data_IF_175335892853
#
_entry.id   IF_175335892853
#
_cell.length_a   1.000
_cell.length_b   1.000
_cell.length_c   1.000
_cell.angle_alpha   90.00
_cell.angle_beta   90.00
_cell.angle_gamma   90.00
#
_symmetry.space_group_name_H-M   'P 1'
#
loop_
_entity.id
_entity.type
_entity.pdbx_description
1 polymer ?
#
# COMPACT_ATOMS: atom_id res chain seq x y z
N UNK A 1 -12.04 14.00 10.18
CA UNK A 1 -10.96 14.27 9.74
C UNK A 1 -11.21 15.71 10.01
N UNK A 2 -10.16 17.00 10.33
CA UNK A 2 -10.23 18.05 9.69
C UNK A 2 -8.82 18.02 8.70
N UNK A 3 -9.23 18.87 7.37
CA UNK A 3 -9.16 19.12 6.64
C UNK A 3 -7.38 18.98 6.18
N UNK A 4 -6.93 19.91 7.36
CA UNK A 4 -5.57 20.05 7.02
C UNK A 4 -4.91 18.42 7.79
N UNK A 5 -5.31 17.54 8.48
CA UNK A 5 -4.91 16.51 9.19
C UNK A 5 -4.94 15.63 7.65
N UNK A 6 -6.01 15.59 7.03
CA UNK A 6 -5.89 15.09 5.72
C UNK A 6 -4.66 14.71 4.68
N UNK A 7 -4.47 16.32 4.56
CA UNK A 7 -3.50 16.79 4.08
C UNK A 7 -1.72 16.17 4.25
N UNK A 8 -1.77 16.91 5.55
CA UNK A 8 -0.50 16.48 6.18
C UNK A 8 -0.03 14.71 6.44
N UNK A 9 -1.15 13.77 6.20
CA UNK A 9 -1.47 12.18 5.83
C UNK A 9 -1.04 11.83 4.31
N UNK A 10 -1.91 12.57 3.49
CA UNK A 10 -1.65 12.43 1.98
C UNK A 10 0.71 12.89 1.50
N UNK A 11 0.47 13.65 1.92
CA UNK A 11 2.10 14.53 2.11
C UNK A 11 3.06 12.97 2.35
N UNK A 12 2.84 12.84 3.44
CA UNK A 12 3.31 11.37 3.78
C UNK A 12 3.80 10.48 2.82
N UNK A 13 3.35 10.19 2.00
CA UNK A 13 3.30 8.92 0.65
C UNK A 13 3.68 9.86 -0.36
N UNK A 14 4.78 9.26 -1.32
CA UNK A 14 5.14 9.88 -2.27
C UNK A 14 4.31 9.57 -3.42
N UNK A 15 3.31 8.96 -3.35
CA UNK A 15 1.56 8.77 -4.46
C UNK A 15 0.66 9.49 -4.42
N UNK A 16 0.73 10.46 -3.18
CA UNK A 16 0.39 11.80 -3.19
C UNK A 16 -1.07 11.46 -3.01
N UNK A 17 -1.13 10.17 -2.15
CA UNK A 17 -2.80 9.89 -1.85
C UNK A 17 -3.13 8.86 -0.45
N UNK A 18 -4.02 8.90 0.19
CA UNK A 18 -4.59 7.85 1.10
C UNK A 18 -4.49 6.75 0.07
N UNK A 19 -4.03 5.31 1.20
CA UNK A 19 -4.77 4.06 0.62
C UNK A 19 -6.29 3.65 0.88
N UNK A 20 -6.73 2.87 0.04
CA UNK A 20 -7.93 2.63 -0.20
C UNK A 20 -7.81 1.08 -0.14
N UNK A 21 -8.89 0.38 0.90
CA UNK A 21 -9.04 -0.99 0.86
C UNK A 21 -8.72 -2.00 -0.38
N UNK A 22 -9.21 -1.38 -1.28
CA UNK A 22 -8.89 -1.65 -2.74
C UNK A 22 -7.63 -1.82 -3.43
N UNK A 23 -6.55 -0.83 -2.71
CA UNK A 23 -4.68 -1.32 -2.88
C UNK A 23 -4.56 -2.43 -2.02
N UNK A 24 -5.08 -2.49 -0.62
CA UNK A 24 -4.07 -3.86 0.07
C UNK A 24 -4.83 -5.06 -0.98
N UNK A 25 -6.39 -5.10 -1.21
CA UNK A 25 -6.75 -6.67 -1.64
C UNK A 25 -6.59 -7.04 -3.02
N UNK A 26 -5.75 -5.71 -4.26
CA UNK A 26 -5.29 -6.42 -5.03
C UNK A 26 -3.63 -6.56 -4.99
N UNK A 27 -2.97 -5.86 -3.42
CA UNK A 27 -1.90 -6.78 -3.49
C UNK A 27 -1.83 -8.43 -2.92
N UNK A 28 -2.87 -8.27 -1.98
CA UNK A 28 -3.25 -9.77 -1.60
C UNK A 28 -4.00 -10.99 -2.61
N UNK A 29 -4.42 -10.42 -3.50
CA UNK A 29 -4.99 -10.96 -4.96
C UNK A 29 -3.68 -11.36 -5.25
N UNK A 30 -3.11 -10.58 -5.95
CA UNK A 30 -1.68 -10.75 -6.67
C UNK A 30 -0.67 -12.07 -5.87
N UNK A 31 -0.78 -11.82 -4.98
CA UNK A 31 0.49 -12.70 -4.07
C UNK A 31 -0.29 -14.41 -3.73
N UNK A 32 -1.74 -14.40 -3.78
CA UNK A 32 -2.44 -15.86 -3.71
C UNK A 32 -2.61 -15.98 -5.42
N UNK A 33 -2.22 -15.42 -5.94
CA UNK A 33 -2.41 -15.61 -7.57
C UNK A 33 -1.38 -17.03 -8.36
N UNK A 34 -1.55 -17.38 -9.32
CA UNK A 34 -0.28 -18.17 -10.09
C UNK A 34 0.76 -17.56 -10.54
N UNK A 35 0.67 -16.20 -10.67
CA UNK A 35 1.47 -15.43 -10.94
C UNK A 35 2.63 -15.30 -9.92
N UNK A 36 2.43 -15.14 -8.69
CA UNK A 36 3.45 -15.15 -7.22
C UNK A 36 3.92 -16.35 -7.25
N UNK A 37 4.03 -17.70 -7.83
CA UNK A 37 4.47 -18.81 -7.58
C UNK A 37 5.85 -18.95 -7.43
N UNK A 38 6.51 -18.49 -7.57
CA UNK A 38 8.13 -18.19 -6.96
C UNK A 38 8.03 -17.18 -6.01
N UNK A 39 7.64 -16.48 -5.44
CA UNK A 39 7.38 -15.70 -4.27
C UNK A 39 6.72 -15.87 -2.92
N UNK A 40 8.06 -16.06 -1.93
CA UNK A 40 7.61 -16.77 -0.45
C UNK A 40 8.60 -16.05 0.37
N UNK A 41 8.29 -15.99 1.58
CA UNK A 41 9.13 -15.68 2.72
C UNK A 41 9.70 -14.14 2.71
N UNK A 42 8.97 -13.12 2.20
CA UNK A 42 9.04 -11.84 2.29
C UNK A 42 7.78 -10.91 2.76
N UNK A 43 7.81 -9.94 3.28
CA UNK A 43 6.86 -9.04 3.85
C UNK A 43 6.58 -7.91 2.51
N UNK A 44 5.45 -7.87 2.12
CA UNK A 44 5.29 -6.27 1.38
C UNK A 44 4.28 -5.54 1.35
N UNK A 45 5.13 -4.45 1.73
CA UNK A 45 4.62 -3.02 2.18
C UNK A 45 3.46 -2.70 0.83
N UNK A 46 2.21 -2.42 1.31
CA UNK A 46 1.21 -1.48 0.89
C UNK A 46 0.86 -0.29 1.12
N UNK A 47 2.06 0.94 0.91
CA UNK A 47 2.14 1.70 2.12
C UNK A 47 2.18 3.14 1.24
N UNK A 48 1.66 2.78 -0.25
CA UNK A 48 1.86 4.22 -1.24
C UNK A 48 3.13 4.66 -1.03
N UNK A 49 4.17 3.78 -0.71
CA UNK A 49 5.74 4.51 -0.53
C UNK A 49 6.47 5.59 0.91
N UNK A 50 5.11 5.54 1.89
CA UNK A 50 5.29 6.04 3.17
C UNK A 50 5.95 5.21 3.72
N UNK A 51 6.45 3.67 3.85
CA UNK A 51 7.25 2.72 4.61
C UNK A 51 8.40 2.37 3.39
N UNK A 52 9.31 2.11 4.08
CA UNK A 52 9.94 1.25 3.10
C UNK A 52 10.68 0.50 4.11
N UNK A 53 10.73 -1.18 4.29
CA UNK A 53 11.76 -1.69 5.03
C UNK A 53 12.87 -2.44 4.26
#
# INVERSE_FOLDING_TARGET
MPEAQKHALVDLHPIRRLGTPEDVARAARFLASDDAAWITGIVLDVAGGSVMV
#
